data_IF_083110390844
#
_entry.id   IF_083110390844
#
_cell.length_a   1.000
_cell.length_b   1.000
_cell.length_c   1.000
_cell.angle_alpha   90.00
_cell.angle_beta   90.00
_cell.angle_gamma   90.00
#
_symmetry.space_group_name_H-M   'P 1'
#
loop_
_entity.id
_entity.type
_entity.pdbx_description
1 polymer ?
#
# COMPACT_ATOMS: atom_id res chain seq x y z
N UNK A 1 -1.50 -20.71 -49.31
CA UNK A 1 -0.11 -20.71 -48.79
C UNK A 1 -0.36 -21.08 -47.53
N UNK A 2 -0.31 -22.29 -46.77
CA UNK A 2 -0.20 -22.50 -45.32
C UNK A 2 1.29 -22.71 -44.59
N UNK A 3 1.24 -22.32 -43.92
CA UNK A 3 2.34 -22.06 -42.96
C UNK A 3 1.99 -23.30 -41.72
N UNK A 4 2.88 -24.16 -41.78
CA UNK A 4 3.19 -24.79 -40.97
C UNK A 4 3.98 -24.53 -40.32
N UNK A 5 3.51 -24.83 -38.46
CA UNK A 5 4.54 -24.65 -37.38
C UNK A 5 5.37 -25.14 -36.99
N UNK A 6 6.64 -24.49 -36.81
CA UNK A 6 8.32 -25.19 -36.40
C UNK A 6 7.96 -26.33 -35.95
N UNK A 7 8.30 -27.34 -36.20
CA UNK A 7 8.84 -28.70 -35.37
C UNK A 7 9.11 -28.56 -34.22
N UNK A 8 8.09 -29.48 -33.78
CA UNK A 8 8.03 -30.50 -32.33
C UNK A 8 9.76 -31.14 -32.26
N UNK A 9 9.63 -30.25 -31.04
CA UNK A 9 11.45 -31.24 -30.81
C UNK A 9 11.06 -32.66 -30.19
N UNK A 10 11.70 -33.71 -31.41
CA UNK A 10 11.85 -34.95 -30.57
C UNK A 10 13.25 -34.69 -30.17
N UNK A 11 13.09 -34.96 -28.44
CA UNK A 11 14.30 -35.00 -27.85
C UNK A 11 14.41 -36.23 -27.73
N UNK A 12 15.52 -37.38 -28.36
CA UNK A 12 16.10 -38.28 -27.82
C UNK A 12 16.30 -39.30 -26.71
N UNK A 13 15.81 -39.77 -25.99
CA UNK A 13 15.60 -40.05 -23.91
C UNK A 13 16.95 -40.73 -23.84
N UNK A 14 17.66 -40.85 -24.54
CA UNK A 14 18.78 -41.74 -24.19
C UNK A 14 19.95 -41.07 -23.59
N UNK A 15 20.16 -39.33 -23.87
CA UNK A 15 21.78 -38.74 -23.98
C UNK A 15 21.22 -37.43 -23.16
N UNK A 16 20.02 -37.35 -22.33
CA UNK A 16 20.53 -36.21 -20.82
C UNK A 16 20.76 -36.33 -19.90
N UNK A 17 21.54 -36.13 -19.46
CA UNK A 17 22.40 -36.54 -18.31
C UNK A 17 21.24 -35.27 -17.30
N UNK A 18 20.86 -36.32 -16.42
CA UNK A 18 19.51 -35.75 -15.51
C UNK A 18 19.81 -34.41 -14.61
N UNK A 19 20.81 -33.99 -14.93
CA UNK A 19 21.31 -32.76 -14.14
C UNK A 19 20.84 -31.53 -15.27
N UNK A 20 21.21 -31.79 -16.54
CA UNK A 20 20.81 -31.19 -17.73
C UNK A 20 19.67 -30.70 -18.14
N UNK A 21 18.62 -31.96 -17.78
CA UNK A 21 17.21 -31.84 -18.41
C UNK A 21 16.62 -31.03 -17.28
N UNK A 22 16.85 -31.25 -15.92
CA UNK A 22 16.49 -30.16 -14.72
C UNK A 22 16.73 -29.04 -14.54
N UNK A 23 18.03 -28.66 -15.39
CA UNK A 23 18.15 -26.91 -15.86
C UNK A 23 17.60 -26.63 -16.70
N UNK A 24 17.36 -27.50 -17.73
CA UNK A 24 16.40 -27.09 -18.92
C UNK A 24 15.07 -26.66 -18.55
N UNK A 25 14.57 -27.37 -17.34
CA UNK A 25 13.26 -27.49 -17.29
C UNK A 25 13.18 -26.51 -16.55
N UNK A 26 14.17 -26.14 -15.24
CA UNK A 26 13.99 -25.08 -14.52
C UNK A 26 14.36 -23.60 -15.32
N UNK A 27 14.88 -23.58 -16.43
CA UNK A 27 15.32 -22.57 -16.92
C UNK A 27 13.67 -22.08 -18.31
N UNK A 28 13.65 -22.88 -18.57
CA UNK A 28 12.25 -22.98 -19.35
C UNK A 28 11.07 -22.52 -18.12
N UNK A 29 10.66 -23.29 -17.28
CA UNK A 29 9.69 -22.41 -16.30
C UNK A 29 10.14 -21.06 -15.76
N UNK A 30 11.03 -21.12 -15.82
CA UNK A 30 11.63 -19.78 -14.91
C UNK A 30 11.63 -18.49 -16.22
N UNK A 31 11.68 -18.66 -17.44
CA UNK A 31 11.58 -17.95 -18.69
C UNK A 31 9.96 -17.90 -18.82
N UNK A 32 9.05 -18.67 -18.38
CA UNK A 32 7.65 -18.77 -18.89
C UNK A 32 6.96 -18.04 -17.57
N UNK A 33 8.17 -17.81 -16.42
CA UNK A 33 7.12 -17.14 -15.53
C UNK A 33 8.27 -16.06 -15.92
N UNK A 34 8.93 -15.54 -16.20
CA UNK A 34 9.14 -14.03 -16.50
C UNK A 34 8.25 -13.45 -17.73
N UNK A 35 7.64 -14.34 -19.09
CA UNK A 35 7.38 -13.90 -20.06
C UNK A 35 6.07 -13.33 -19.34
N UNK A 36 5.23 -14.44 -18.75
CA UNK A 36 4.12 -14.25 -18.03
C UNK A 36 4.26 -12.82 -16.61
N UNK A 37 5.01 -12.83 -16.51
CA UNK A 37 5.30 -11.24 -15.68
C UNK A 37 5.22 -10.15 -16.23
N UNK A 38 6.09 -10.34 -17.49
CA UNK A 38 6.13 -9.44 -18.24
C UNK A 38 4.73 -9.00 -19.01
N UNK A 39 4.11 -10.04 -19.61
CA UNK A 39 2.29 -9.94 -19.94
C UNK A 39 1.63 -9.10 -19.18
N UNK A 40 2.03 -9.39 -17.96
CA UNK A 40 0.63 -8.77 -16.45
C UNK A 40 1.52 -7.18 -16.36
N UNK A 41 2.05 -7.24 -16.34
CA UNK A 41 2.95 -5.27 -16.24
C UNK A 41 2.61 -5.02 -17.49
N UNK A 42 2.80 -5.27 -18.71
CA UNK A 42 2.05 -4.80 -20.14
C UNK A 42 0.53 -4.50 -19.92
N UNK A 43 -0.06 -5.62 -18.88
CA UNK A 43 -1.84 -5.17 -19.12
C UNK A 43 -2.08 -4.06 -17.97
N UNK A 44 -1.36 -4.45 -16.84
CA UNK A 44 -1.19 -3.20 -15.80
C UNK A 44 -1.08 -1.83 -16.36
N UNK A 45 0.13 -1.87 -16.91
CA UNK A 45 0.50 -0.60 -17.68
C UNK A 45 -0.68 0.24 -18.83
N UNK A 46 -1.57 -1.14 -19.52
CA UNK A 46 -2.43 -0.73 -20.19
C UNK A 46 -3.75 -0.24 -19.74
N UNK A 47 -3.82 -0.42 -18.65
CA UNK A 47 -5.33 -0.08 -18.12
C UNK A 47 -4.67 1.44 -17.73
N UNK A 48 -6.02 2.02 -18.25
CA UNK A 48 -6.93 3.38 -18.72
C UNK A 48 -7.60 3.94 -17.04
N UNK A 49 -7.23 4.90 -16.80
CA UNK A 49 -8.38 5.70 -15.87
C UNK A 49 -9.20 6.31 -16.68
N UNK A 50 -10.43 6.41 -16.68
CA UNK A 50 -12.06 6.93 -17.39
C UNK A 50 -11.26 8.70 -16.84
N UNK A 51 -11.84 9.52 -17.38
CA UNK A 51 -11.88 11.13 -16.87
C UNK A 51 -13.04 11.32 -15.74
N UNK A 52 -14.26 10.49 -16.23
CA UNK A 52 -15.26 10.21 -15.68
C UNK A 52 -15.62 9.29 -14.74
N UNK A 53 -16.22 9.53 -13.71
CA UNK A 53 -16.50 8.37 -12.57
C UNK A 53 -16.59 7.10 -12.80
N UNK A 54 -17.65 7.36 -13.96
CA UNK A 54 -18.56 6.11 -14.61
C UNK A 54 -16.73 5.17 -15.41
N UNK A 55 -17.05 3.91 -14.71
CA UNK A 55 -16.02 3.32 -15.10
C UNK A 55 -14.70 2.94 -14.14
N UNK A 56 -14.29 3.81 -13.23
CA UNK A 56 -13.48 3.68 -12.74
C UNK A 56 -13.16 2.80 -11.42
N UNK A 57 -14.35 2.38 -11.24
CA UNK A 57 -15.03 1.30 -10.19
C UNK A 57 -13.79 -0.19 -11.29
N UNK A 58 -14.31 -0.13 -12.56
CA UNK A 58 -13.64 -1.77 -13.04
C UNK A 58 -12.34 -1.16 -13.25
N UNK A 59 -12.16 -0.21 -13.23
CA UNK A 59 -10.31 0.27 -13.77
C UNK A 59 -9.99 -0.15 -12.53
N UNK A 60 -9.94 0.28 -11.28
CA UNK A 60 -8.97 0.02 -10.29
C UNK A 60 -9.48 -1.45 -9.56
N UNK A 61 -10.98 -2.60 -10.40
CA UNK A 61 -11.08 -3.82 -10.35
C UNK A 61 -9.55 -4.32 -10.80
N UNK A 62 -9.68 -3.89 -12.18
CA UNK A 62 -8.96 -4.65 -13.16
C UNK A 62 -7.57 -4.49 -12.68
N UNK A 63 -7.37 -3.28 -11.93
CA UNK A 63 -5.54 -3.38 -11.62
C UNK A 63 -5.26 -3.97 -10.68
N UNK A 64 -6.47 -3.93 -9.05
CA UNK A 64 -6.15 -4.54 -8.23
C UNK A 64 -5.92 -6.34 -8.47
N UNK A 65 -6.88 -6.81 -9.60
CA UNK A 65 -6.29 -8.48 -10.14
C UNK A 65 -5.51 -8.68 -10.56
N UNK A 66 -5.38 -7.38 -11.57
CA UNK A 66 -3.72 -7.88 -12.61
C UNK A 66 -2.68 -7.25 -11.39
N UNK A 67 -2.51 -6.90 -10.38
CA UNK A 67 -1.75 -6.66 -9.26
C UNK A 67 -1.56 -7.74 -8.43
N UNK A 68 -2.78 -8.50 -8.48
CA UNK A 68 -2.78 -9.47 -7.67
C UNK A 68 -1.97 -11.06 -8.30
N UNK A 69 -2.11 -11.03 -9.31
CA UNK A 69 -1.59 -12.22 -10.17
C UNK A 69 -0.14 -11.79 -10.61
N UNK A 70 0.54 -10.54 -10.25
CA UNK A 70 1.72 -10.16 -10.28
C UNK A 70 2.08 -10.61 -9.15
N UNK A 71 1.61 -10.12 -8.11
CA UNK A 71 2.33 -10.76 -6.85
C UNK A 71 2.22 -12.29 -6.39
N UNK A 72 0.98 -13.29 -7.05
CA UNK A 72 1.22 -14.55 -7.04
C UNK A 72 2.24 -15.36 -7.83
N UNK A 73 2.72 -14.60 -9.16
CA UNK A 73 3.88 -15.14 -10.33
C UNK A 73 4.97 -14.57 -9.42
N UNK A 74 5.41 -13.38 -8.23
CA UNK A 74 6.64 -12.86 -7.90
C UNK A 74 6.20 -12.63 -6.64
N UNK A 75 6.03 -12.92 -5.89
CA UNK A 75 6.00 -12.50 -4.44
C UNK A 75 7.62 -11.57 -3.87
N UNK A 76 8.59 -12.00 -4.08
CA UNK A 76 9.77 -11.54 -3.81
C UNK A 76 10.09 -10.04 -4.95
N UNK A 77 9.87 -9.72 -5.83
CA UNK A 77 9.83 -8.53 -6.66
C UNK A 77 8.80 -7.82 -5.46
N UNK A 78 7.90 -8.28 -4.56
CA UNK A 78 6.70 -6.92 -3.85
C UNK A 78 7.17 -7.40 -2.59
N UNK A 79 7.82 -8.07 -2.25
CA UNK A 79 8.83 -7.96 -0.88
C UNK A 79 9.55 -6.44 -1.09
N UNK A 80 9.98 -5.84 -1.89
CA UNK A 80 10.58 -4.31 -1.74
C UNK A 80 9.39 -3.28 -1.84
N UNK A 81 9.61 -2.45 -0.74
CA UNK A 81 8.84 -1.60 -0.27
C UNK A 81 8.79 -0.42 -1.84
N UNK A 82 9.98 -0.22 -2.34
CA UNK A 82 10.05 0.36 -3.54
C UNK A 82 9.31 0.44 -4.37
N UNK A 83 9.21 -1.05 -4.77
CA UNK A 83 8.41 -0.85 -6.06
C UNK A 83 6.28 -0.59 -5.81
N UNK A 84 6.34 -1.25 -4.54
CA UNK A 84 4.95 -0.49 -4.15
C UNK A 84 4.77 0.74 -4.14
N UNK A 85 6.04 1.63 -3.77
CA UNK A 85 5.47 2.82 -3.86
C UNK A 85 6.29 3.75 -4.81
N UNK A 86 6.66 3.14 -5.70
CA UNK A 86 6.66 3.01 -7.40
C UNK A 86 5.31 2.96 -7.88
N UNK A 87 4.55 1.87 -7.76
CA UNK A 87 3.42 1.94 -8.17
C UNK A 87 2.28 2.39 -7.62
N UNK A 88 2.32 2.93 -6.30
CA UNK A 88 1.45 4.13 -5.53
C UNK A 88 1.66 5.18 -6.37
N UNK A 89 2.75 5.50 -6.99
CA UNK A 89 3.17 6.75 -7.45
C UNK A 89 2.91 6.93 -9.00
N UNK A 90 2.52 5.83 -9.67
CA UNK A 90 2.26 5.62 -10.54
C UNK A 90 0.27 5.79 -10.82
N UNK A 91 -0.34 5.03 -10.18
CA UNK A 91 -1.49 5.19 -9.37
C UNK A 91 -1.78 6.16 -9.34
N UNK A 92 -0.82 7.43 -8.36
CA UNK A 92 -1.64 8.30 -8.42
C UNK A 92 -1.37 9.46 -9.65
N UNK A 93 -0.43 9.50 -10.50
CA UNK A 93 -0.32 9.86 -11.69
C UNK A 93 -1.56 10.08 -13.16
N UNK A 94 -1.86 8.68 -12.82
CA UNK A 94 -3.08 8.17 -13.32
C UNK A 94 -4.68 9.03 -13.29
N UNK A 95 -4.60 8.75 -11.67
CA UNK A 95 -5.53 9.67 -10.88
C UNK A 95 -5.67 11.15 -11.16
N UNK A 96 -4.81 11.52 -11.46
CA UNK A 96 -4.51 13.26 -11.13
C UNK A 96 -5.70 13.70 -11.98
N UNK A 97 -5.91 13.47 -12.96
CA UNK A 97 -6.99 13.86 -14.23
C UNK A 97 -8.19 13.71 -13.41
N UNK A 98 -8.77 12.74 -13.22
CA UNK A 98 -9.88 11.95 -12.62
C UNK A 98 -10.51 12.60 -11.33
N UNK A 99 -9.73 12.07 -10.35
CA UNK A 99 -9.45 12.53 -9.00
C UNK A 99 -8.33 13.41 -8.06
N UNK A 100 -8.17 14.62 -9.26
CA UNK A 100 -7.35 15.68 -8.31
C UNK A 100 -7.29 16.26 -7.08
N UNK A 101 -8.86 15.99 -6.31
CA UNK A 101 -8.98 16.17 -4.82
C UNK A 101 -8.23 15.09 -3.94
N UNK A 102 -8.26 13.81 -4.23
CA UNK A 102 -7.51 12.85 -3.86
C UNK A 102 -6.07 12.54 -3.64
N UNK A 103 -5.72 13.13 -5.02
CA UNK A 103 -4.78 13.20 -5.31
C UNK A 103 -3.31 14.71 -4.28
N UNK A 104 -4.42 15.65 -4.53
CA UNK A 104 -3.74 16.89 -3.45
C UNK A 104 -3.64 16.19 -1.93
N UNK A 105 -4.65 15.30 -1.50
CA UNK A 105 -5.37 15.39 0.02
C UNK A 105 -4.04 14.55 0.07
N UNK A 106 -3.44 13.39 -0.53
CA UNK A 106 -2.47 12.30 -0.65
C UNK A 106 -0.97 13.10 -0.71
N UNK A 107 -0.83 14.02 -1.64
CA UNK A 107 0.40 15.08 -1.45
C UNK A 107 0.67 15.80 -0.58
N UNK A 108 -0.63 16.08 -0.08
CA UNK A 108 0.11 16.81 1.58
C UNK A 108 -0.12 15.55 2.93
N UNK A 109 -0.82 14.57 2.77
CA UNK A 109 -0.46 13.86 3.49
C UNK A 109 1.21 13.34 3.46
N UNK A 110 1.82 13.00 2.41
CA UNK A 110 2.92 12.31 2.43
C UNK A 110 4.13 13.63 2.41
N UNK A 111 3.45 14.77 2.56
CA UNK A 111 4.27 15.90 2.84
C UNK A 111 4.71 16.26 4.30
N UNK A 112 3.42 16.16 4.93
CA UNK A 112 3.11 15.99 6.43
C UNK A 112 3.59 15.04 7.56
N UNK A 113 3.42 14.20 6.99
CA UNK A 113 3.70 12.67 7.55
C UNK A 113 5.01 11.53 7.15
N UNK A 114 5.49 12.12 6.18
CA UNK A 114 6.43 11.22 5.27
C UNK A 114 6.30 9.71 5.15
N UNK A 115 4.62 10.00 4.97
CA UNK A 115 4.37 8.35 4.52
C UNK A 115 3.88 8.25 3.37
N UNK A 116 4.14 7.63 2.62
CA UNK A 116 3.21 7.04 0.95
C UNK A 116 2.88 6.06 1.28
N UNK A 117 1.28 6.20 1.08
CA UNK A 117 0.48 5.26 0.76
C UNK A 117 0.41 3.98 0.46
N UNK A 118 -0.30 2.98 0.73
CA UNK A 118 -0.26 1.91 -0.09
C UNK A 118 -1.04 1.75 -1.40
N UNK A 119 -0.89 1.42 -2.63
CA UNK A 119 -2.17 1.17 -3.62
C UNK A 119 -3.21 0.91 -3.05
N UNK A 120 -3.02 0.08 -1.93
CA UNK A 120 -4.59 -0.21 -1.69
C UNK A 120 -5.34 0.84 -0.57
N UNK A 121 -4.56 1.62 0.12
CA UNK A 121 -4.85 2.75 0.65
C UNK A 121 -5.05 4.44 -0.41
N UNK A 122 -4.72 4.03 -1.44
CA UNK A 122 -4.99 4.92 -2.27
C UNK A 122 -6.28 4.59 -3.08
N UNK A 123 -6.36 3.31 -3.44
CA UNK A 123 -8.20 2.76 -3.89
C UNK A 123 -9.30 3.25 -3.33
N UNK A 124 -8.86 2.58 -1.84
CA UNK A 124 -9.96 3.46 -0.55
C UNK A 124 -10.30 4.81 -0.36
N UNK A 125 -8.85 5.61 -0.73
CA UNK A 125 -9.18 7.25 -0.74
C UNK A 125 -10.03 7.33 -2.00
N UNK A 126 -9.91 6.51 -3.45
CA UNK A 126 -10.47 7.09 -4.19
C UNK A 126 -11.90 6.61 -4.47
N UNK A 127 -12.36 5.23 -3.90
CA UNK A 127 -13.90 4.54 -3.68
C UNK A 127 -14.54 5.40 -2.63
N UNK A 128 -13.74 6.17 -1.45
CA UNK A 128 -14.81 6.94 -1.14
C UNK A 128 -15.07 8.35 -1.29
N UNK A 129 -14.09 8.77 -2.60
CA UNK A 129 -14.29 10.07 -2.91
C UNK A 129 -15.66 9.63 -4.34
N UNK A 130 -15.88 8.94 -4.70
CA UNK A 130 -16.64 8.47 -5.77
C UNK A 130 -18.16 8.27 -5.13
N UNK A 131 -18.22 7.83 -3.43
CA UNK A 131 -19.59 7.68 -2.83
C UNK A 131 -19.30 8.86 -2.26
N UNK A 132 -18.71 10.01 -2.62
CA UNK A 132 -19.06 11.68 -1.74
C UNK A 132 -19.64 12.25 -3.33
N UNK A 133 -19.33 11.93 -4.44
CA UNK A 133 -19.83 12.56 -5.76
C UNK A 133 -21.05 11.58 -6.17
N UNK A 134 -21.55 10.44 -5.67
CA UNK A 134 -22.52 10.11 -5.92
C UNK A 134 -23.75 10.42 -5.11
N UNK A 135 -23.54 11.67 -3.91
CA UNK A 135 -24.51 12.72 -3.83
C UNK A 135 -26.14 12.22 -3.13
N UNK A 136 -26.10 10.89 -2.81
CA UNK A 136 -26.89 10.17 -1.78
C UNK A 136 -26.59 10.46 -0.13
N UNK A 137 -27.47 11.27 0.54
CA UNK A 137 -27.28 11.68 2.33
C UNK A 137 -26.74 10.29 2.95
N UNK A 138 -27.01 9.18 2.50
CA UNK A 138 -26.82 8.16 2.98
C UNK A 138 -25.65 7.41 2.51
N UNK A 139 -24.98 7.68 1.29
CA UNK A 139 -23.70 7.28 1.11
C UNK A 139 -22.57 8.09 1.36
N UNK A 140 -22.22 9.54 1.35
CA UNK A 140 -21.39 10.73 1.96
C UNK A 140 -21.60 9.97 3.88
N UNK A 141 -22.68 9.95 4.10
CA UNK A 141 -22.48 9.11 5.82
C UNK A 141 -21.82 8.15 5.73
N UNK A 142 -21.51 6.83 4.81
CA UNK A 142 -20.93 5.73 5.17
C UNK A 142 -19.24 5.84 4.90
N UNK A 143 -19.36 6.83 3.86
CA UNK A 143 -18.02 7.61 3.55
C UNK A 143 -17.17 8.03 4.59
N UNK A 144 -18.03 9.09 5.36
CA UNK A 144 -18.12 9.42 6.48
C UNK A 144 -17.24 8.23 7.69
N UNK A 145 -18.20 7.48 7.75
CA UNK A 145 -18.11 5.93 9.28
C UNK A 145 -16.68 5.40 8.49
N UNK A 146 -16.43 5.08 7.04
CA UNK A 146 -15.38 4.39 6.40
C UNK A 146 -13.73 5.11 6.77
N UNK A 147 -13.65 5.87 7.19
CA UNK A 147 -12.62 6.92 7.50
C UNK A 147 -12.65 6.65 9.12
N UNK A 148 -13.50 6.77 9.44
CA UNK A 148 -13.77 6.48 11.05
C UNK A 148 -13.10 5.00 11.48
N UNK A 149 -11.48 5.16 12.07
CA UNK A 149 -11.13 4.00 12.58
C UNK A 149 -12.16 4.09 13.58
N UNK A 150 -12.22 3.06 14.23
CA UNK A 150 -13.47 2.70 15.13
C UNK A 150 -12.91 3.84 16.75
N UNK A 151 -13.70 4.67 16.94
CA UNK A 151 -13.60 5.71 17.97
C UNK A 151 -12.83 4.53 18.99
N UNK A 152 -11.56 4.71 19.59
CA UNK A 152 -11.11 3.98 20.73
C UNK A 152 -12.06 4.70 21.61
N UNK A 153 -13.06 4.24 22.75
CA UNK A 153 -13.74 4.49 23.31
C UNK A 153 -12.42 5.19 24.43
N UNK A 154 -12.59 6.26 24.55
CA UNK A 154 -11.54 6.90 25.76
C UNK A 154 -11.62 6.74 27.14
N UNK A 155 -10.45 6.32 28.32
CA UNK A 155 -11.35 6.55 29.00
C UNK A 155 -12.00 8.34 29.80
N UNK A 156 -12.93 8.16 30.24
CA UNK A 156 -14.05 9.38 30.35
C UNK A 156 -14.56 8.92 31.80
N UNK A 157 -14.86 10.38 32.02
CA UNK A 157 -15.68 10.91 33.75
C UNK A 157 -14.98 9.98 34.87
N UNK A 158 -14.03 9.51 35.34
CA UNK A 158 -13.45 8.74 35.93
C UNK A 158 -13.55 7.44 36.01
N UNK A 159 -13.87 6.86 34.26
CA UNK A 159 -13.89 5.41 34.01
C UNK A 159 -12.84 5.11 33.33
N UNK A 160 -12.31 3.88 33.55
CA UNK A 160 -11.14 3.26 32.69
C UNK A 160 -12.10 2.14 31.61
N UNK A 161 -11.69 2.12 30.73
CA UNK A 161 -11.69 1.74 29.12
C UNK A 161 -11.17 0.63 29.29
N UNK A 162 -11.33 -0.97 29.56
CA UNK A 162 -10.75 -2.31 29.24
C UNK A 162 -9.88 -2.53 28.18
N UNK A 163 -10.35 -1.49 27.12
CA UNK A 163 -9.77 -1.79 25.56
C UNK A 163 -9.00 -0.36 25.29
N UNK A 164 -8.36 0.40 26.14
CA UNK A 164 -7.81 1.26 26.30
C UNK A 164 -5.98 0.75 25.92
N UNK A 165 -4.79 1.36 25.67
CA UNK A 165 -3.73 1.04 25.72
C UNK A 165 -3.16 1.07 26.77
N UNK A 166 -3.03 0.98 28.27
CA UNK A 166 -2.61 1.07 29.00
C UNK A 166 -3.61 0.69 30.48
N UNK A 167 -2.87 -0.16 31.48
CA UNK A 167 -4.22 -0.87 32.50
C UNK A 167 -4.68 0.05 33.19
N UNK A 168 -5.75 -0.04 34.00
CA UNK A 168 -6.22 0.60 35.16
C UNK A 168 -5.48 1.19 36.04
N UNK A 169 -4.38 0.47 36.44
CA UNK A 169 -3.71 1.52 37.59
C UNK A 169 -2.58 2.60 36.87
N UNK A 170 -3.16 3.07 35.52
CA UNK A 170 -2.11 4.30 34.91
C UNK A 170 -3.46 4.91 34.32
N UNK A 171 -4.29 4.60 34.81
CA UNK A 171 -5.55 5.36 34.00
C UNK A 171 -5.84 6.78 34.77
N UNK A 172 -5.34 7.90 33.87
CA UNK A 172 -5.66 9.57 34.63
C UNK A 172 -7.12 9.60 35.01
N UNK A 173 -7.80 9.35 34.65
CA UNK A 173 -9.12 9.10 35.04
C UNK A 173 -9.95 8.63 36.38
N UNK A 174 -9.09 7.73 36.61
CA UNK A 174 -9.00 6.90 37.76
C UNK A 174 -8.22 7.49 38.82
N UNK A 175 -7.17 7.87 38.56
CA UNK A 175 -5.71 8.58 39.20
C UNK A 175 -5.70 10.21 38.78
N UNK A 176 -6.21 10.55 39.11
CA UNK A 176 -6.10 11.83 38.46
C UNK A 176 -4.49 12.34 39.04
N UNK A 177 -4.31 12.55 40.67
CA UNK A 177 -2.81 12.79 41.36
C UNK A 177 -1.35 12.23 40.10
N UNK A 178 -1.93 11.12 39.45
CA UNK A 178 -0.67 10.48 38.69
C UNK A 178 -0.35 10.93 37.23
N UNK A 179 -1.62 12.16 36.60
CA UNK A 179 -1.37 12.83 35.74
C UNK A 179 -0.51 13.96 35.77
N UNK A 180 0.07 14.46 36.83
CA UNK A 180 1.35 15.37 36.09
C UNK A 180 2.78 14.93 35.98
N UNK A 181 3.10 13.70 36.89
CA UNK A 181 3.85 12.80 36.59
C UNK A 181 4.30 12.54 34.96
N UNK A 182 2.71 12.05 34.80
CA UNK A 182 3.08 11.90 33.03
C UNK A 182 3.14 12.74 32.31
N UNK A 183 2.51 13.78 32.28
CA UNK A 183 3.23 14.72 31.52
C UNK A 183 4.35 15.21 31.93
N UNK A 184 4.71 15.40 32.87
CA UNK A 184 6.30 15.25 32.86
C UNK A 184 7.37 14.76 32.44
N UNK A 185 7.25 13.45 32.70
CA UNK A 185 8.04 11.71 31.66
C UNK A 185 8.00 12.29 30.30
N UNK A 186 6.75 12.61 29.86
CA UNK A 186 6.46 12.66 28.44
C UNK A 186 7.12 14.04 27.81
N UNK A 187 7.72 15.39 28.38
CA UNK A 187 8.10 16.05 28.13
C UNK A 187 9.46 16.18 28.08
N UNK A 188 10.25 15.26 29.01
CA UNK A 188 11.26 15.09 29.02
C UNK A 188 11.33 14.00 28.18
N UNK A 189 10.96 13.31 27.48
CA UNK A 189 11.42 12.39 27.01
C UNK A 189 11.36 12.98 25.10
N UNK A 190 10.18 13.95 24.98
CA UNK A 190 10.58 14.73 23.72
C UNK A 190 11.68 15.67 23.76
N UNK A 191 11.75 16.15 24.88
CA UNK A 191 13.37 16.96 25.18
C UNK A 191 14.93 16.29 24.81
N UNK A 192 14.29 14.70 25.17
CA UNK A 192 15.81 14.26 24.83
C UNK A 192 15.88 13.63 23.24
N UNK A 193 14.52 13.71 22.65
CA UNK A 193 14.32 13.19 21.46
C UNK A 193 14.94 14.30 20.22
N UNK A 194 13.88 15.62 20.90
CA UNK A 194 14.68 16.77 19.92
C UNK A 194 16.25 17.29 20.25
N UNK A 195 17.06 17.35 21.34
CA UNK A 195 17.90 17.59 21.42
C UNK A 195 19.00 15.96 20.72
N UNK A 196 18.58 14.65 20.51
CA UNK A 196 19.34 13.37 19.96
C UNK A 196 18.98 13.69 18.33
N UNK A 197 18.20 14.55 17.86
CA UNK A 197 17.31 14.49 16.02
C UNK A 197 18.42 16.03 15.71
N UNK A 198 18.85 17.00 16.53
CA UNK A 198 19.67 17.85 16.66
C UNK A 198 21.17 17.99 16.47
N UNK A 199 21.39 16.26 17.45
CA UNK A 199 23.01 15.73 17.23
C UNK A 199 23.11 15.20 16.13
N UNK A 200 22.22 14.61 14.99
CA UNK A 200 22.17 13.64 14.18
C UNK A 200 22.54 14.37 13.05
N UNK A 201 22.03 15.77 12.99
CA UNK A 201 22.05 16.91 11.77
C UNK A 201 22.92 17.82 11.65
N UNK A 202 23.45 17.69 12.82
CA UNK A 202 24.92 18.58 12.76
C UNK A 202 25.97 17.95 12.75
N UNK A 203 26.04 16.44 12.68
CA UNK A 203 27.15 15.29 12.14
C UNK A 203 27.13 15.45 10.50
N UNK A 204 26.25 15.61 9.92
CA UNK A 204 25.50 15.67 8.40
C UNK A 204 26.86 16.24 7.31
N UNK A 205 27.72 17.45 8.30
CA UNK A 205 28.42 18.22 7.48
C UNK A 205 29.82 18.18 7.17
N UNK A 206 30.26 16.88 7.16
CA UNK A 206 31.51 16.76 7.61
C UNK A 206 31.80 14.89 6.52
N UNK A 207 31.10 15.24 5.23
CA UNK A 207 31.61 13.88 4.33
C UNK A 207 31.76 14.79 2.83
#
# INVERSE_FOLDING_TARGET
MLIEPPNSIKIDPIYLKKKETVYYFLEHYASLSGEKIASHFGKLFSIKFPPSSSGLSEAISSFRSTLKLLHGLSPSLFAADILVQVLAFYVLRLLWETCRHVSTAVFHSIKVFAKIPTVEELFKEVELDILRQSGTEDQASLALQLRLKPKKELCHKGKHNPLSNHSESKCFQLFPEKREAYHQRRNDKNQQVTSSALAVCNNINYI
#
